data_IF_263453703797
#
_entry.id   IF_263453703797
#
_cell.length_a   1.000
_cell.length_b   1.000
_cell.length_c   1.000
_cell.angle_alpha   90.00
_cell.angle_beta   90.00
_cell.angle_gamma   90.00
#
_symmetry.space_group_name_H-M   'P 1'
#
loop_
_entity.id
_entity.type
_entity.pdbx_description
1 polymer ?
#
# COMPACT_ATOMS: atom_id res chain seq x y z
N UNK A 1 1.54 -19.42 -33.97
CA UNK A 1 1.82 -18.47 -33.01
C UNK A 1 0.28 -18.33 -32.51
N UNK A 2 -0.07 -17.99 -30.95
CA UNK A 2 -0.87 -17.70 -30.50
C UNK A 2 -0.74 -16.17 -29.56
N UNK A 3 0.02 -15.77 -30.04
CA UNK A 3 0.33 -14.48 -29.66
C UNK A 3 1.51 -13.31 -30.07
N UNK A 4 1.32 -12.51 -30.25
CA UNK A 4 1.94 -11.66 -31.38
C UNK A 4 3.53 -11.66 -30.66
N UNK A 5 3.47 -11.38 -29.18
CA UNK A 5 4.76 -11.46 -28.30
C UNK A 5 5.47 -12.52 -28.39
N UNK A 6 5.11 -13.43 -28.48
CA UNK A 6 5.66 -14.69 -28.75
C UNK A 6 6.93 -14.44 -30.03
N UNK A 7 6.34 -13.94 -31.26
CA UNK A 7 7.49 -13.55 -32.19
C UNK A 7 8.66 -12.58 -31.95
N UNK A 8 8.76 -12.35 -30.85
CA UNK A 8 10.03 -11.48 -30.12
C UNK A 8 11.19 -12.48 -29.57
N UNK A 9 10.06 -13.80 -28.71
CA UNK A 9 11.29 -14.59 -28.44
C UNK A 9 11.73 -15.76 -29.07
N UNK A 10 11.22 -15.49 -30.86
CA UNK A 10 11.47 -16.40 -31.56
C UNK A 10 12.64 -16.11 -32.32
N UNK A 11 14.41 -17.05 -32.35
CA UNK A 11 15.33 -16.54 -33.28
C UNK A 11 15.63 -17.80 -33.79
N UNK A 12 16.65 -17.33 -34.99
CA UNK A 12 17.37 -18.86 -35.69
C UNK A 12 18.71 -18.79 -35.13
N UNK A 13 18.91 -19.66 -35.08
CA UNK A 13 20.62 -20.12 -35.25
C UNK A 13 21.70 -19.77 -36.36
N UNK A 14 22.45 -20.25 -36.40
CA UNK A 14 22.93 -20.07 -37.78
C UNK A 14 23.37 -21.63 -38.39
N UNK A 15 22.48 -21.98 -37.48
CA UNK A 15 22.45 -23.71 -38.57
C UNK A 15 20.86 -23.81 -38.85
N UNK A 16 20.08 -22.71 -38.68
CA UNK A 16 18.61 -22.51 -39.00
C UNK A 16 17.53 -23.06 -38.09
N UNK A 17 18.35 -23.84 -36.91
CA UNK A 17 17.64 -24.27 -35.75
C UNK A 17 16.70 -22.98 -35.06
N UNK A 18 15.31 -22.75 -34.99
CA UNK A 18 14.38 -22.24 -34.24
C UNK A 18 14.10 -22.44 -32.62
N UNK A 19 14.84 -21.33 -31.76
CA UNK A 19 15.41 -20.94 -30.55
C UNK A 19 14.29 -20.05 -30.17
N UNK A 20 14.09 -20.13 -28.75
CA UNK A 20 13.50 -19.20 -27.75
C UNK A 20 13.99 -18.40 -27.11
N UNK A 21 14.43 -17.55 -27.05
CA UNK A 21 15.25 -16.31 -26.19
C UNK A 21 14.73 -16.28 -24.85
N UNK A 22 16.04 -16.76 -24.03
CA UNK A 22 15.31 -16.09 -23.02
C UNK A 22 15.38 -15.05 -22.20
N UNK A 23 14.13 -14.94 -21.12
CA UNK A 23 13.98 -13.28 -20.81
C UNK A 23 15.21 -12.83 -20.01
N UNK A 24 15.70 -11.15 -20.42
CA UNK A 24 16.63 -10.69 -19.78
C UNK A 24 16.00 -10.76 -17.81
N UNK A 25 16.99 -10.71 -17.13
CA UNK A 25 16.33 -10.75 -15.89
C UNK A 25 16.55 -8.93 -15.48
N UNK A 26 15.28 -9.36 -14.58
CA UNK A 26 14.96 -7.89 -14.37
C UNK A 26 14.93 -7.86 -12.98
N UNK A 27 13.56 -7.78 -12.19
CA UNK A 27 13.22 -7.66 -10.65
C UNK A 27 14.17 -7.74 -9.76
N UNK A 28 14.95 -9.20 -9.84
CA UNK A 28 15.63 -9.89 -9.69
C UNK A 28 17.28 -9.15 -9.28
N UNK A 29 17.82 -8.54 -10.70
CA UNK A 29 18.78 -7.27 -10.81
C UNK A 29 18.77 -6.32 -10.33
N UNK A 30 17.37 -5.70 -10.56
CA UNK A 30 17.08 -4.21 -10.38
C UNK A 30 17.69 -3.67 -9.39
N UNK A 31 18.29 -2.72 -9.04
CA UNK A 31 18.10 -1.81 -7.89
C UNK A 31 17.02 -0.86 -7.15
N UNK A 32 16.52 -1.43 -5.86
CA UNK A 32 14.93 -0.48 -6.01
C UNK A 32 15.30 0.84 -5.65
N UNK A 33 14.66 1.66 -6.04
CA UNK A 33 14.92 2.96 -5.88
C UNK A 33 13.35 3.57 -5.07
N UNK A 34 13.80 4.56 -4.01
CA UNK A 34 12.38 5.26 -3.48
C UNK A 34 11.07 5.58 -3.83
N UNK A 35 11.21 6.17 -4.79
CA UNK A 35 10.36 6.16 -5.49
C UNK A 35 9.47 4.63 -6.07
N UNK A 36 9.90 3.75 -6.30
CA UNK A 36 9.38 2.56 -7.18
C UNK A 36 9.24 1.73 -6.22
N UNK A 37 10.03 1.97 -4.41
CA UNK A 37 9.03 1.08 -3.69
C UNK A 37 7.86 2.16 -3.01
N UNK A 38 8.00 3.34 -3.05
CA UNK A 38 6.84 4.40 -2.43
C UNK A 38 5.87 3.81 -3.12
N UNK A 39 5.93 3.59 -4.72
CA UNK A 39 4.61 3.21 -6.00
C UNK A 39 4.03 1.68 -5.40
N UNK A 40 5.02 0.51 -5.39
CA UNK A 40 4.69 -0.51 -4.59
C UNK A 40 3.55 -0.43 -3.62
N UNK A 41 4.46 0.23 -2.32
CA UNK A 41 3.73 0.45 -1.79
C UNK A 41 2.40 1.00 -1.50
N UNK A 42 1.87 1.79 -1.97
CA UNK A 42 0.85 2.55 -2.58
C UNK A 42 -0.37 1.46 -3.35
N UNK A 43 -0.25 0.42 -3.68
CA UNK A 43 -1.04 -0.28 -4.23
C UNK A 43 -1.20 -1.29 -3.34
N UNK A 44 -0.07 -1.58 -2.61
CA UNK A 44 -0.09 -2.41 -1.50
C UNK A 44 -1.33 -2.25 -0.45
N UNK A 45 -1.01 -0.68 0.08
CA UNK A 45 -2.04 0.08 1.10
C UNK A 45 -3.27 0.38 0.37
N UNK A 46 -3.39 0.13 -0.80
CA UNK A 46 -4.86 0.26 -1.52
C UNK A 46 -5.56 -0.86 -0.80
N UNK A 47 -5.14 -2.09 -1.36
CA UNK A 47 -5.63 -3.34 -1.23
C UNK A 47 -5.96 -3.44 0.63
N UNK A 48 -4.70 -3.19 1.18
CA UNK A 48 -4.80 -3.68 2.63
C UNK A 48 -6.03 -2.32 3.27
N UNK A 49 -6.29 -1.22 2.50
CA UNK A 49 -7.48 -0.43 3.15
C UNK A 49 -8.89 -1.18 2.38
N UNK A 50 -8.83 -1.45 1.39
CA UNK A 50 -9.93 -2.24 0.64
C UNK A 50 -10.56 -3.21 1.51
N UNK A 51 -9.50 -4.15 1.88
CA UNK A 51 -10.08 -5.39 2.87
C UNK A 51 -10.31 -4.74 4.53
N UNK A 52 -9.57 -3.99 5.33
CA UNK A 52 -9.70 -3.29 6.48
C UNK A 52 -11.02 -2.70 6.30
N UNK A 53 -11.67 -2.00 5.40
CA UNK A 53 -13.00 -1.34 5.15
C UNK A 53 -14.17 -2.35 5.98
N UNK A 54 -14.10 -3.66 5.50
CA UNK A 54 -14.96 -4.61 6.04
C UNK A 54 -15.15 -5.06 7.18
N UNK A 55 -13.60 -4.64 8.16
CA UNK A 55 -13.95 -4.58 9.22
C UNK A 55 -14.33 -3.24 9.78
N UNK A 56 -14.10 -2.18 9.32
CA UNK A 56 -15.02 -0.74 9.61
C UNK A 56 -16.27 -0.96 9.23
N UNK A 57 -16.97 -1.63 8.31
CA UNK A 57 -17.99 -1.74 8.17
C UNK A 57 -18.75 -3.04 9.50
N UNK A 58 -18.40 -4.10 9.77
CA UNK A 58 -18.66 -4.61 10.53
C UNK A 58 -18.92 -4.05 12.05
N UNK A 59 -17.68 -2.96 11.84
CA UNK A 59 -17.48 -2.11 13.40
C UNK A 59 -18.70 -1.05 13.29
N UNK A 60 -19.21 -0.71 12.21
CA UNK A 60 -20.51 0.56 12.56
C UNK A 60 -21.84 -0.32 12.59
N UNK A 61 -21.82 -1.48 12.27
CA UNK A 61 -22.66 -2.37 11.82
C UNK A 61 -23.48 -2.71 13.16
N UNK A 62 -22.71 -2.93 14.17
CA UNK A 62 -22.26 -3.45 14.87
C UNK A 62 -22.61 -2.59 16.32
N UNK A 63 -22.09 -0.96 15.68
CA UNK A 63 -22.48 -0.16 16.87
C UNK A 63 -24.10 0.26 16.70
N UNK A 64 -24.57 0.25 15.69
CA UNK A 64 -25.92 0.17 15.15
C UNK A 64 -26.92 -0.61 15.48
N UNK A 65 -26.37 -2.11 15.50
CA UNK A 65 -27.43 -3.10 16.56
C UNK A 65 -27.28 -3.28 17.76
N UNK A 66 -26.78 -2.70 18.39
CA UNK A 66 -26.91 -2.43 20.05
C UNK A 66 -25.56 -3.18 20.78
N UNK A 67 -25.98 -3.05 22.12
CA UNK A 67 -24.56 -3.14 23.22
C UNK A 67 -23.62 -4.22 23.07
N UNK A 68 -24.86 -5.49 23.04
CA UNK A 68 -23.97 -6.94 22.70
C UNK A 68 -23.55 -6.93 21.33
N UNK A 69 -24.00 -6.68 20.83
CA UNK A 69 -23.31 -6.64 19.20
C UNK A 69 -21.84 -5.81 19.11
N UNK A 70 -22.06 -5.16 19.43
CA UNK A 70 -20.92 -4.08 19.49
C UNK A 70 -19.98 -4.49 20.64
N UNK A 71 -20.21 -4.83 21.73
CA UNK A 71 -19.13 -5.72 22.62
C UNK A 71 -18.30 -6.55 21.74
N UNK A 72 -18.71 -7.16 20.97
CA UNK A 72 -18.18 -8.56 20.43
C UNK A 72 -17.31 -7.92 19.69
N UNK A 73 -17.65 -6.89 18.57
CA UNK A 73 -16.82 -6.33 18.22
C UNK A 73 -15.21 -5.93 18.68
N UNK A 74 -15.50 -5.23 19.53
CA UNK A 74 -14.45 -4.58 20.47
C UNK A 74 -13.86 -5.83 21.07
N UNK A 75 -14.33 -6.75 21.44
CA UNK A 75 -13.14 -7.94 21.98
C UNK A 75 -12.84 -8.65 21.05
N UNK A 76 -12.74 -8.77 19.45
CA UNK A 76 -12.25 -8.89 18.49
C UNK A 76 -10.92 -7.99 18.19
N UNK A 77 -11.46 -6.49 18.07
CA UNK A 77 -10.34 -5.81 18.13
C UNK A 77 -9.65 -5.06 18.79
N UNK A 78 -9.83 -5.63 20.43
CA UNK A 78 -9.11 -5.03 21.26
C UNK A 78 -8.20 -5.60 22.10
N UNK A 79 -7.95 -6.94 21.20
CA UNK A 79 -6.99 -8.54 21.27
C UNK A 79 -5.70 -7.74 20.65
N UNK A 80 -4.49 -8.42 20.94
CA UNK A 80 -3.29 -8.08 20.67
C UNK A 80 -3.23 -8.01 18.70
N UNK A 81 -3.86 -9.14 18.36
CA UNK A 81 -3.45 -9.31 16.99
C UNK A 81 -4.77 -8.32 16.55
N UNK A 82 -5.94 -7.84 16.92
CA UNK A 82 -6.62 -7.36 16.27
C UNK A 82 -5.92 -5.60 16.31
N UNK A 83 -5.38 -5.27 17.42
CA UNK A 83 -4.78 -3.91 17.65
C UNK A 83 -3.55 -4.06 16.51
N UNK A 84 -2.90 -4.87 16.02
CA UNK A 84 -2.11 -5.05 14.85
C UNK A 84 -2.67 -5.28 13.80
N UNK A 85 -3.30 -5.64 13.19
CA UNK A 85 -4.23 -5.74 12.09
C UNK A 85 -4.50 -4.00 11.74
N UNK A 86 -5.42 -3.54 13.19
CA UNK A 86 -5.78 -1.90 13.29
C UNK A 86 -4.46 -1.12 12.98
N UNK A 87 -3.25 -1.04 13.88
CA UNK A 87 -2.23 -0.53 13.29
C UNK A 87 -2.02 -0.23 11.74
N UNK A 88 -1.81 -1.65 11.86
CA UNK A 88 -1.11 -2.26 9.95
C UNK A 88 -2.54 -1.24 9.27
N UNK A 89 -3.87 -1.38 9.76
CA UNK A 89 -4.79 -0.28 8.35
C UNK A 89 -4.54 0.68 8.53
N UNK A 90 -4.51 1.00 9.76
CA UNK A 90 -4.00 2.54 10.23
C UNK A 90 -2.79 3.21 9.02
N UNK A 91 -1.83 2.73 9.23
CA UNK A 91 -0.53 2.84 8.47
C UNK A 91 -1.03 3.13 7.13
N UNK A 92 -1.46 2.25 6.38
CA UNK A 92 -2.15 1.82 4.86
C UNK A 92 -2.97 3.15 4.82
N UNK A 93 -3.96 3.69 5.58
CA UNK A 93 -4.71 4.43 5.48
C UNK A 93 -4.49 5.96 5.12
N UNK A 94 -3.40 6.10 6.07
CA UNK A 94 -2.80 7.48 5.97
C UNK A 94 -1.83 7.32 5.16
N UNK A 95 -0.82 6.28 4.63
CA UNK A 95 0.44 6.26 3.46
C UNK A 95 -0.47 6.52 2.60
N UNK A 96 -1.70 5.72 1.99
CA UNK A 96 -2.70 5.65 0.57
C UNK A 96 -2.75 7.36 0.65
N UNK A 97 -3.40 7.98 1.72
CA UNK A 97 -3.62 9.13 2.14
C UNK A 97 -2.86 10.33 1.25
N UNK A 98 -1.76 10.10 1.91
CA UNK A 98 -0.47 10.91 1.42
C UNK A 98 -0.03 11.10 0.11
N UNK A 99 0.32 9.57 -0.07
CA UNK A 99 0.61 8.88 -1.42
C UNK A 99 -0.29 9.51 -2.51
N UNK A 100 -1.29 9.52 -2.33
CA UNK A 100 -2.50 9.91 -3.21
C UNK A 100 -2.56 11.20 -3.59
N UNK A 101 -2.46 11.99 -2.58
CA UNK A 101 -2.31 13.43 -3.18
C UNK A 101 -1.04 13.43 -3.67
N UNK A 102 0.15 13.23 -3.55
CA UNK A 102 1.89 13.79 -4.25
C UNK A 102 1.20 12.97 -5.58
N UNK A 103 0.04 11.72 -5.70
CA UNK A 103 -0.30 11.27 -7.44
C UNK A 103 -0.80 12.35 -7.80
N UNK A 104 -2.27 12.89 -7.07
CA UNK A 104 -2.68 14.22 -7.96
C UNK A 104 -1.98 15.40 -7.80
N UNK A 105 -1.09 15.71 -7.53
CA UNK A 105 0.37 16.54 -7.91
C UNK A 105 0.78 16.08 -9.49
N UNK A 106 1.28 15.32 -8.76
CA UNK A 106 1.70 14.70 -10.62
C UNK A 106 0.79 15.01 -11.73
N UNK A 107 -0.64 14.27 -11.45
CA UNK A 107 -1.92 14.34 -12.44
C UNK A 107 -1.59 16.03 -12.67
N UNK A 108 -2.09 16.65 -12.16
CA UNK A 108 -2.03 18.08 -12.33
C UNK A 108 -0.47 19.13 -13.05
N UNK A 109 0.21 17.71 -13.56
CA UNK A 109 1.58 18.42 -13.98
C UNK A 109 2.82 19.01 -13.11
N UNK A 110 2.99 19.01 -11.90
CA UNK A 110 3.65 19.25 -11.13
C UNK A 110 5.09 18.16 -10.60
N UNK A 111 5.97 18.17 -10.36
CA UNK A 111 6.91 17.80 -9.55
C UNK A 111 7.33 16.10 -10.35
N UNK A 112 7.56 16.44 -11.56
CA UNK A 112 8.41 15.38 -11.94
C UNK A 112 9.86 15.28 -12.19
N UNK A 113 10.55 16.33 -11.57
CA UNK A 113 12.07 16.82 -11.64
C UNK A 113 12.60 15.70 -10.66
N UNK A 114 14.03 14.91 -10.70
CA UNK A 114 13.98 13.92 -9.81
C UNK A 114 14.70 14.53 -8.53
N UNK A 115 14.74 15.43 -8.52
CA UNK A 115 15.30 16.36 -7.07
C UNK A 115 13.59 16.34 -6.04
N UNK A 116 12.42 17.00 -6.85
CA UNK A 116 11.13 16.71 -6.54
C UNK A 116 10.45 15.84 -5.99
N UNK A 117 10.86 14.80 -7.13
CA UNK A 117 10.21 13.56 -6.76
C UNK A 117 11.01 12.81 -5.29
N UNK A 118 11.95 13.03 -4.85
CA UNK A 118 12.54 12.30 -3.72
C UNK A 118 12.03 12.81 -2.66
N UNK A 119 12.08 14.22 -2.70
CA UNK A 119 11.63 15.27 -1.82
C UNK A 119 10.37 15.02 -1.47
N UNK A 120 9.32 15.08 -2.34
CA UNK A 120 7.70 14.35 -2.01
C UNK A 120 7.89 13.08 -1.88
N UNK A 121 8.72 12.10 -2.10
CA UNK A 121 8.71 10.55 -1.36
C UNK A 121 8.75 10.70 0.14
N UNK A 122 10.25 11.47 0.66
CA UNK A 122 10.47 11.41 2.06
C UNK A 122 9.67 12.57 2.36
N UNK A 123 8.52 13.12 2.15
CA UNK A 123 7.58 13.98 2.62
C UNK A 123 6.47 13.16 3.11
N UNK A 124 6.30 12.47 2.21
CA UNK A 124 4.98 11.09 2.45
C UNK A 124 5.37 10.01 3.66
N UNK A 125 6.86 9.82 3.48
CA UNK A 125 6.96 8.91 4.47
C UNK A 125 6.86 9.38 5.67
N UNK A 126 7.21 10.65 6.17
CA UNK A 126 7.36 11.64 7.23
C UNK A 126 6.05 11.72 7.80
N UNK A 127 5.29 12.67 7.37
CA UNK A 127 3.73 12.88 7.30
C UNK A 127 3.20 11.35 7.87
N UNK A 128 3.28 10.47 6.99
CA UNK A 128 3.04 9.08 7.60
C UNK A 128 3.05 8.41 8.84
N UNK A 129 4.73 8.72 8.92
CA UNK A 129 4.91 8.26 11.07
C UNK A 129 4.32 9.36 11.83
N UNK A 130 4.40 10.59 11.48
CA UNK A 130 3.99 11.65 12.43
C UNK A 130 2.59 11.81 12.60
N UNK A 131 1.72 11.20 11.22
CA UNK A 131 0.55 11.10 11.78
C UNK A 131 -0.20 9.96 12.25
N UNK A 132 0.36 8.91 11.72
CA UNK A 132 0.25 7.65 12.49
C UNK A 132 0.45 7.31 13.85
N UNK A 133 1.70 8.14 14.55
CA UNK A 133 1.89 8.37 15.63
C UNK A 133 1.10 9.10 16.67
N UNK A 134 0.92 10.09 16.40
CA UNK A 134 -0.09 10.92 16.84
C UNK A 134 -1.42 10.07 16.92
N UNK A 135 -2.27 9.62 15.50
CA UNK A 135 -4.06 9.09 15.94
C UNK A 135 -3.36 7.85 17.41
N UNK A 136 -2.40 6.84 17.04
CA UNK A 136 -2.04 5.96 18.44
C UNK A 136 -1.84 7.04 19.63
N UNK A 137 -1.28 7.95 19.49
CA UNK A 137 -0.48 8.36 20.93
C UNK A 137 -1.73 9.12 21.56
N UNK A 138 -2.77 9.46 20.88
CA UNK A 138 -3.91 9.81 21.11
C UNK A 138 -5.37 8.86 21.46
N UNK A 139 -5.08 7.77 20.81
CA UNK A 139 -5.77 6.45 20.96
C UNK A 139 -5.27 6.08 22.03
N UNK A 140 -4.39 5.49 22.31
CA UNK A 140 -3.83 4.63 23.64
C UNK A 140 -3.75 5.88 24.85
N UNK A 141 -4.13 7.20 24.56
CA UNK A 141 -4.04 8.30 25.89
C UNK A 141 -5.80 8.49 26.65
N UNK A 142 -6.75 8.30 25.27
CA UNK A 142 -7.68 8.14 25.60
C UNK A 142 -8.18 6.56 25.78
N UNK A 143 -7.75 5.87 25.42
CA UNK A 143 -8.34 4.49 25.99
C UNK A 143 -7.81 3.85 27.46
N UNK A 144 -6.41 4.64 27.93
CA UNK A 144 -5.93 4.03 29.67
C UNK A 144 -6.34 5.40 30.47
N UNK A 145 -7.18 6.28 29.53
CA UNK A 145 -7.87 7.32 30.48
C UNK A 145 -9.41 7.14 31.06
N UNK A 146 -9.64 6.24 30.20
CA UNK A 146 -10.96 5.70 30.07
C UNK A 146 -11.21 4.33 30.81
#
# INVERSE_FOLDING_TARGET
>A
MKDIRDAQYVAHRSDGSIVRRPMSPHLQVYRPQLTSVLSIGNRLTSIAISAGTLLLVWWLVAAASGPKAFATVQHVIANPIGLLVLFGWTVSLVYHFYAGIRHLVWDSGHGFSLPATHRSGWLTVGLTVATTLLVWAIGLSLWLGA
#
